data_IF_912669868884
#
_entry.id   IF_912669868884
#
_cell.length_a   1.000
_cell.length_b   1.000
_cell.length_c   1.000
_cell.angle_alpha   90.00
_cell.angle_beta   90.00
_cell.angle_gamma   90.00
#
_symmetry.space_group_name_H-M   'P 1'
#
loop_
_entity.id
_entity.type
_entity.pdbx_description
1 polymer ?
#
# COMPACT_ATOMS: atom_id res chain seq x y z
N UNK A 1 4.69 -16.18 -8.17
CA UNK A 1 3.90 -16.26 -9.79
C UNK A 1 4.54 -15.31 -10.65
N UNK A 2 4.41 -15.12 -12.03
CA UNK A 2 5.04 -14.14 -13.14
C UNK A 2 3.20 -14.78 -14.18
N UNK A 3 2.85 -12.78 -14.48
CA UNK A 3 1.65 -13.39 -15.37
C UNK A 3 2.06 -12.48 -16.41
N UNK A 4 1.78 -11.88 -17.35
CA UNK A 4 1.79 -11.58 -18.73
C UNK A 4 -0.01 -10.90 -19.25
N UNK A 5 -0.37 -9.64 -19.07
CA UNK A 5 -1.69 -9.08 -18.83
C UNK A 5 -2.05 -9.09 -17.87
N UNK A 6 -3.71 -8.62 -17.84
CA UNK A 6 -3.99 -8.24 -16.51
C UNK A 6 -4.49 -9.73 -15.72
N UNK A 7 -4.89 -9.20 -14.65
CA UNK A 7 -5.15 -10.20 -13.20
C UNK A 7 -6.58 -9.53 -12.76
N UNK A 8 -7.83 -10.35 -12.93
CA UNK A 8 -9.05 -9.84 -12.32
C UNK A 8 -9.53 -11.11 -11.59
N UNK A 9 -9.57 -10.25 -10.21
CA UNK A 9 -10.11 -11.30 -8.87
C UNK A 9 -11.46 -11.01 -8.95
N UNK A 10 -12.25 -12.03 -9.19
CA UNK A 10 -13.76 -11.80 -9.09
C UNK A 10 -13.97 -11.84 -7.33
N UNK A 11 -13.45 -12.31 -6.66
CA UNK A 11 -13.77 -12.89 -5.27
C UNK A 11 -12.34 -12.58 -4.28
N UNK A 12 -11.82 -13.17 -3.05
CA UNK A 12 -10.96 -13.32 -2.57
C UNK A 12 -9.96 -14.27 -2.97
N UNK A 13 -8.49 -13.76 -2.98
CA UNK A 13 -7.83 -14.41 -2.86
C UNK A 13 -6.44 -13.82 -2.08
N UNK A 14 -5.77 -15.52 -1.66
CA UNK A 14 -4.38 -15.18 -0.41
C UNK A 14 -2.95 -15.49 -1.54
N UNK A 15 -2.09 -14.94 -1.58
CA UNK A 15 -1.15 -14.49 -2.02
C UNK A 15 -0.02 -14.65 -0.86
N UNK A 16 0.75 -15.80 -1.07
CA UNK A 16 1.67 -16.39 -0.13
C UNK A 16 2.82 -16.37 -0.09
N UNK A 17 3.52 -15.38 -1.20
CA UNK A 17 4.75 -15.22 -1.92
C UNK A 17 4.58 -14.13 -3.32
N UNK A 18 5.54 -13.51 -3.79
CA UNK A 18 6.20 -12.50 -4.95
C UNK A 18 4.96 -13.02 -6.14
N UNK A 19 4.24 -11.88 -6.24
CA UNK A 19 3.43 -11.97 -7.55
C UNK A 19 4.42 -10.71 -8.22
N UNK A 20 4.13 -10.86 -9.46
CA UNK A 20 4.78 -10.04 -10.69
C UNK A 20 3.65 -10.13 -11.79
N UNK A 21 3.31 -8.85 -12.14
CA UNK A 21 2.34 -9.10 -13.19
C UNK A 21 2.87 -7.82 -13.91
N UNK A 22 2.93 -8.54 -15.60
CA UNK A 22 2.66 -7.38 -16.68
C UNK A 22 1.38 -6.87 -16.90
N UNK A 23 0.83 -5.76 -16.54
CA UNK A 23 -0.80 -5.47 -17.00
C UNK A 23 -1.44 -5.42 -15.51
N UNK A 24 -2.10 -4.73 -15.45
CA UNK A 24 -2.93 -4.21 -14.30
C UNK A 24 -3.63 -5.44 -13.44
N UNK A 25 -3.80 -5.28 -12.04
CA UNK A 25 -4.40 -6.22 -10.92
C UNK A 25 -5.87 -5.75 -10.50
N UNK A 26 -6.32 -6.19 -10.58
CA UNK A 26 -7.56 -6.04 -9.92
C UNK A 26 -8.21 -6.93 -9.01
N UNK A 27 -8.92 -6.86 -7.76
CA UNK A 27 -10.08 -7.73 -6.59
C UNK A 27 -11.21 -7.09 -6.46
N UNK A 28 -12.01 -7.73 -7.12
CA UNK A 28 -13.15 -6.58 -7.18
C UNK A 28 -14.80 -7.19 -6.20
N UNK A 29 -14.53 -8.34 -5.35
CA UNK A 29 -14.89 -8.85 -4.29
C UNK A 29 -15.28 -10.01 -3.35
N UNK A 30 -15.78 -10.11 -2.83
CA UNK A 30 -16.24 -11.00 -1.97
C UNK A 30 -15.71 -12.04 -1.01
N UNK A 31 -16.02 -12.29 -0.05
CA UNK A 31 -15.12 -13.56 1.43
C UNK A 31 -14.56 -14.74 0.41
N UNK A 32 -13.56 -14.93 0.57
CA UNK A 32 -12.88 -14.87 1.53
C UNK A 32 -12.42 -12.84 1.89
N UNK A 33 -11.39 -12.53 2.69
CA UNK A 33 -10.56 -11.48 2.56
C UNK A 33 -9.94 -10.91 1.37
N UNK A 34 -9.17 -10.37 0.71
CA UNK A 34 -8.03 -10.60 0.08
C UNK A 34 -6.94 -10.56 1.37
N UNK A 35 -5.61 -11.69 1.21
CA UNK A 35 -4.63 -11.72 2.14
C UNK A 35 -3.31 -11.73 1.31
N UNK A 36 -2.47 -10.64 1.39
CA UNK A 36 -1.31 -10.34 0.97
C UNK A 36 -0.36 -10.51 1.79
N UNK A 37 0.49 -11.70 2.13
CA UNK A 37 1.88 -12.44 2.31
C UNK A 37 2.60 -11.93 2.21
N UNK A 38 2.79 -11.80 0.65
CA UNK A 38 4.17 -11.82 0.07
C UNK A 38 4.14 -10.01 -0.56
N UNK A 39 5.26 -10.25 -1.53
CA UNK A 39 5.14 -8.75 -2.18
C UNK A 39 4.71 -8.67 -3.71
N UNK A 40 3.40 -8.10 -3.74
CA UNK A 40 2.99 -7.77 -5.32
C UNK A 40 3.60 -6.65 -5.72
N UNK A 41 4.07 -7.08 -7.67
CA UNK A 41 4.84 -5.87 -7.84
C UNK A 41 4.09 -6.46 -9.29
N UNK A 42 3.32 -4.59 -10.38
CA UNK A 42 2.25 -4.85 -10.64
C UNK A 42 3.16 -3.92 -12.25
N UNK A 43 3.10 -4.20 -13.31
CA UNK A 43 3.57 -3.17 -14.61
C UNK A 43 2.49 -2.15 -14.50
N UNK A 44 1.47 -1.45 -14.12
CA UNK A 44 0.09 -1.09 -14.54
C UNK A 44 -0.55 -0.58 -13.26
N UNK A 45 -1.66 -0.42 -12.86
CA UNK A 45 -2.77 0.08 -12.00
C UNK A 45 -3.12 -1.18 -11.04
N UNK A 46 -3.22 -1.08 -9.64
CA UNK A 46 -3.69 -1.81 -9.31
C UNK A 46 -4.91 -1.49 -8.01
N UNK A 47 -5.94 -2.08 -8.31
CA UNK A 47 -7.41 -1.64 -7.56
C UNK A 47 -7.70 -2.84 -6.44
N UNK A 48 -7.56 -2.41 -5.29
CA UNK A 48 -8.24 -3.59 -4.28
C UNK A 48 -9.88 -2.83 -4.15
N UNK A 49 -10.68 -3.63 -4.79
CA UNK A 49 -11.89 -2.68 -4.51
C UNK A 49 -12.81 -3.11 -3.39
N UNK A 50 -12.18 -4.29 -2.39
CA UNK A 50 -13.07 -4.59 -1.18
C UNK A 50 -11.69 -4.23 0.18
N UNK A 51 -12.00 -5.12 1.01
CA UNK A 51 -11.53 -5.47 1.98
C UNK A 51 -9.80 -6.10 1.77
N UNK A 52 -8.70 -6.01 1.60
CA UNK A 52 -7.53 -5.99 1.90
C UNK A 52 -6.64 -6.49 3.43
N UNK A 53 -6.36 -7.70 3.55
CA UNK A 53 -4.95 -7.55 4.59
C UNK A 53 -3.38 -7.87 4.12
N UNK A 54 -2.89 -6.50 4.23
CA UNK A 54 -1.73 -6.27 3.51
C UNK A 54 0.02 -6.54 4.64
N UNK A 55 0.19 -7.53 4.45
CA UNK A 55 1.79 -8.20 5.23
C UNK A 55 2.89 -7.97 4.65
N UNK A 56 2.80 -7.75 2.87
CA UNK A 56 4.04 -7.65 2.63
C UNK A 56 3.68 -6.29 1.56
N UNK A 57 4.63 -6.06 0.67
CA UNK A 57 4.97 -4.90 -0.12
C UNK A 57 4.16 -4.37 -1.10
N UNK A 58 3.47 -3.10 -1.62
CA UNK A 58 2.87 -2.75 -2.96
C UNK A 58 3.50 -2.22 -3.91
N UNK A 59 3.67 -2.70 -4.98
CA UNK A 59 4.45 -2.09 -6.35
C UNK A 59 3.82 -1.83 -7.33
N UNK A 60 3.47 -0.42 -7.69
CA UNK A 60 3.11 -0.37 -9.24
C UNK A 60 3.31 0.45 -9.93
N UNK A 61 3.74 0.84 -11.07
CA UNK A 61 4.15 1.59 -12.23
C UNK A 61 2.92 2.41 -12.21
N UNK A 62 1.45 1.91 -12.27
CA UNK A 62 0.18 3.37 -12.13
C UNK A 62 0.23 3.19 -10.97
N UNK A 63 -1.74 3.65 -10.90
CA UNK A 63 -2.05 4.03 -9.81
C UNK A 63 -2.01 2.88 -8.51
N UNK A 64 -1.94 3.01 -7.33
CA UNK A 64 -3.03 2.08 -6.36
C UNK A 64 -4.12 2.59 -5.85
N UNK A 65 -5.21 1.75 -5.65
CA UNK A 65 -5.97 2.27 -4.51
C UNK A 65 -6.76 0.75 -3.76
N UNK A 66 -6.91 1.20 -2.95
CA UNK A 66 -7.71 0.60 -1.61
C UNK A 66 -8.93 1.38 -1.24
N UNK A 67 -10.14 0.72 -1.90
CA UNK A 67 -11.34 1.30 -2.42
C UNK A 67 -12.61 0.53 -1.33
N UNK A 68 -12.11 -0.19 -0.16
CA UNK A 68 -13.05 -1.05 0.60
C UNK A 68 -12.73 -0.41 2.14
N UNK A 69 -13.38 -0.24 2.96
CA UNK A 69 -13.78 0.31 4.17
C UNK A 69 -13.06 -0.43 5.24
N UNK A 70 -11.68 -1.45 4.92
CA UNK A 70 -11.30 -2.23 6.08
C UNK A 70 -10.30 -3.11 5.14
N UNK A 71 -9.27 -1.84 4.64
CA UNK A 71 -7.61 -2.14 5.09
C UNK A 71 -7.18 -2.38 5.99
N UNK A 72 -7.48 -3.34 6.67
CA UNK A 72 -7.20 -3.78 7.95
C UNK A 72 -5.34 -3.91 7.87
N UNK A 73 -4.70 -2.74 7.93
CA UNK A 73 -3.28 -2.80 7.99
C UNK A 73 -3.20 -3.71 9.41
N UNK A 74 -2.62 -4.51 9.70
CA UNK A 74 -2.08 -4.69 10.95
C UNK A 74 -1.03 -3.86 11.55
N UNK A 75 -0.97 -3.23 12.84
CA UNK A 75 -0.04 -1.56 13.16
C UNK A 75 1.07 -2.37 13.52
N UNK A 76 0.91 -3.49 13.95
CA UNK A 76 2.35 -3.73 14.24
C UNK A 76 3.15 -4.74 12.81
N UNK A 77 2.78 -4.71 11.45
CA UNK A 77 3.09 -4.51 10.22
C UNK A 77 3.57 -4.03 9.21
N UNK A 78 4.54 -3.33 9.00
CA UNK A 78 4.76 -1.91 8.23
C UNK A 78 4.55 -2.25 7.06
N UNK A 79 3.72 -1.23 6.27
CA UNK A 79 3.65 -1.22 5.12
C UNK A 79 4.60 -0.49 3.83
N UNK A 80 4.76 -0.95 2.98
CA UNK A 80 5.43 -0.51 2.17
C UNK A 80 4.33 -0.34 0.73
N UNK A 81 3.54 1.00 0.52
CA UNK A 81 2.95 1.14 -1.21
C UNK A 81 3.90 2.02 -1.86
N UNK A 82 4.16 1.71 -2.94
CA UNK A 82 5.18 2.38 -4.15
C UNK A 82 4.25 2.51 -5.32
N UNK A 83 3.86 3.86 -5.89
CA UNK A 83 3.42 3.90 -6.87
C UNK A 83 4.51 4.85 -8.01
N UNK A 84 4.79 4.22 -8.80
CA UNK A 84 6.02 5.30 -9.48
C UNK A 84 5.57 6.17 -9.94
N UNK A 85 4.25 6.51 -11.15
CA UNK A 85 3.53 7.58 -11.94
C UNK A 85 2.40 7.93 -11.59
N UNK A 86 2.00 6.93 -11.12
CA UNK A 86 0.37 7.58 -10.02
C UNK A 86 0.71 8.10 -8.51
N UNK A 87 -1.00 7.63 -8.57
CA UNK A 87 -1.14 8.23 -7.03
C UNK A 87 -1.56 7.20 -5.86
N UNK A 88 -1.18 7.27 -4.90
CA UNK A 88 -1.94 6.07 -4.23
C UNK A 88 -3.47 6.92 -3.35
N UNK A 89 -4.27 6.01 -3.41
CA UNK A 89 -6.04 6.41 -2.64
C UNK A 89 -6.25 5.31 -1.98
N UNK A 90 -5.89 5.80 -0.67
CA UNK A 90 -6.49 4.68 0.42
C UNK A 90 -7.76 5.25 1.08
N UNK A 91 -8.60 4.57 0.72
CA UNK A 91 -10.27 4.80 1.60
C UNK A 91 -10.16 4.01 3.15
N UNK A 92 -10.50 4.44 4.26
CA UNK A 92 -10.44 3.26 5.44
C UNK A 92 -11.84 3.60 6.57
N UNK A 93 -12.32 2.91 7.07
CA UNK A 93 -12.62 3.10 8.52
C UNK A 93 -11.75 4.02 9.20
N UNK A 94 -11.69 3.98 10.64
CA UNK A 94 -10.63 4.39 11.62
C UNK A 94 -9.43 3.71 11.31
N UNK A 95 -8.34 4.27 11.68
CA UNK A 95 -7.17 3.34 11.58
C UNK A 95 -5.55 3.51 11.58
N UNK A 96 -5.07 2.57 12.70
CA UNK A 96 -3.93 2.98 12.98
C UNK A 96 -2.81 1.83 12.08
N UNK A 97 -1.56 2.64 10.64
CA UNK A 97 -1.10 2.38 10.32
C UNK A 97 0.59 3.03 10.53
N UNK A 98 1.61 1.61 9.93
CA UNK A 98 2.62 1.99 10.03
C UNK A 98 3.76 1.86 8.63
N UNK A 99 4.43 2.85 8.30
CA UNK A 99 4.97 2.11 6.97
C UNK A 99 5.39 3.39 6.15
N UNK A 100 5.24 3.63 4.80
CA UNK A 100 6.04 4.26 3.78
C UNK A 100 4.72 4.32 2.63
N UNK A 101 4.45 5.40 2.11
CA UNK A 101 3.50 5.31 1.11
C UNK A 101 4.60 6.36 0.19
N UNK A 102 4.49 5.91 -0.98
CA UNK A 102 5.76 6.73 -1.81
C UNK A 102 4.97 6.89 -3.67
N UNK A 103 4.69 8.00 -3.47
CA UNK A 103 4.31 8.61 -4.89
C UNK A 103 4.65 9.79 -5.20
N UNK A 104 5.95 9.89 -5.42
CA UNK A 104 6.03 11.17 -5.98
C UNK A 104 6.04 11.91 -7.07
N UNK A 105 5.58 11.21 -7.88
CA UNK A 105 5.03 12.28 -8.58
C UNK A 105 3.71 12.19 -9.20
N UNK A 106 2.96 11.69 -8.11
CA UNK A 106 1.12 11.70 -8.07
C UNK A 106 0.86 12.07 -6.81
N UNK A 107 -0.44 12.31 -6.27
CA UNK A 107 -0.61 12.43 -5.04
C UNK A 107 -0.88 11.64 -4.32
N UNK A 108 -0.79 11.13 -2.93
CA UNK A 108 -1.37 10.22 -2.12
C UNK A 108 -2.36 10.81 -1.27
N UNK A 109 -3.91 9.89 -1.83
CA UNK A 109 -5.52 10.70 -0.34
C UNK A 109 -5.48 9.64 0.37
N UNK A 110 -5.54 10.41 1.58
CA UNK A 110 -6.22 9.42 2.72
C UNK A 110 -7.22 10.12 2.97
N UNK A 111 -8.47 8.98 2.56
CA UNK A 111 -10.06 9.68 3.04
C UNK A 111 -10.96 8.54 3.77
N UNK A 112 -11.29 8.80 5.11
CA UNK A 112 -11.58 7.52 5.63
C UNK A 112 -12.06 8.60 7.14
N UNK A 113 -12.63 7.55 8.32
CA UNK A 113 -12.89 8.11 9.37
C UNK A 113 -11.22 8.63 10.02
N UNK A 114 -11.07 8.18 11.47
CA UNK A 114 -9.64 9.24 11.99
C UNK A 114 -8.20 7.60 11.87
N UNK A 115 -7.73 8.37 10.85
CA UNK A 115 -6.52 7.73 10.76
C UNK A 115 -5.48 8.52 10.96
N UNK A 116 -4.31 6.81 11.87
CA UNK A 116 -3.28 7.27 12.41
C UNK A 116 -2.36 6.63 11.74
N UNK A 117 -1.34 7.54 10.65
CA UNK A 117 -0.34 7.54 9.83
C UNK A 117 1.22 7.40 10.52
N UNK A 118 1.86 6.49 11.16
CA UNK A 118 3.53 6.20 11.57
C UNK A 118 4.33 5.85 10.35
N UNK A 119 5.30 6.67 10.12
CA UNK A 119 5.99 6.67 8.96
C UNK A 119 6.13 7.65 7.98
N UNK A 120 6.38 7.65 6.93
CA UNK A 120 6.83 8.36 5.88
C UNK A 120 5.84 8.78 4.79
N UNK A 121 5.49 9.83 4.36
CA UNK A 121 4.23 9.62 3.09
C UNK A 121 4.95 11.17 2.54
N UNK A 122 5.09 10.08 1.24
CA UNK A 122 5.86 10.97 0.02
C UNK A 122 5.50 11.13 -1.10
N UNK A 123 4.80 12.32 -1.78
CA UNK A 123 4.31 12.69 -2.64
C UNK A 123 4.69 14.01 -3.18
N UNK A 124 3.63 14.48 -4.53
CA UNK A 124 3.74 15.26 -5.31
C UNK A 124 2.49 16.26 -4.51
N UNK A 125 1.46 16.18 -3.97
CA UNK A 125 0.20 16.22 -2.74
C UNK A 125 0.28 15.26 -1.69
N UNK A 126 0.04 15.74 -0.95
CA UNK A 126 -0.92 14.73 0.07
C UNK A 126 -2.08 15.46 0.79
N UNK A 127 -3.30 14.57 0.45
CA UNK A 127 -4.46 15.28 0.52
C UNK A 127 -5.31 14.75 1.83
N UNK A 128 -6.12 14.44 2.34
CA UNK A 128 -7.32 13.98 2.78
C UNK A 128 -8.13 14.28 4.14
N UNK A 129 -9.49 14.30 4.69
CA UNK A 129 -10.23 14.90 5.14
C UNK A 129 -9.25 15.28 6.57
N UNK A 130 -10.00 16.86 7.41
CA UNK A 130 -9.04 17.27 7.98
C UNK A 130 -8.76 17.07 9.34
N UNK A 131 -9.90 16.29 9.80
CA UNK A 131 -9.97 15.58 10.94
C UNK A 131 -9.43 13.75 11.24
N UNK A 132 -8.81 13.42 9.77
CA UNK A 132 -8.98 11.79 9.82
C UNK A 132 -7.39 11.91 9.61
N UNK A 133 -6.34 12.72 9.52
CA UNK A 133 -4.84 12.07 9.31
C UNK A 133 -4.10 12.50 10.43
N UNK A 134 -3.07 12.04 11.30
CA UNK A 134 -2.34 12.25 11.73
C UNK A 134 -1.66 11.10 11.82
N UNK A 135 0.22 12.16 11.50
CA UNK A 135 1.05 11.48 11.44
C UNK A 135 1.84 11.74 12.56
N UNK A 136 2.96 10.08 12.47
CA UNK A 136 3.73 10.37 13.63
C UNK A 136 4.91 9.36 13.13
N UNK A 137 5.68 9.86 14.19
CA UNK A 137 6.98 8.41 13.84
C UNK A 137 6.51 7.16 14.07
N UNK A 138 7.53 5.99 13.45
CA UNK A 138 7.44 4.75 13.60
C UNK A 138 7.80 4.62 15.05
N UNK A 139 6.90 3.47 15.65
CA UNK A 139 7.64 2.81 16.97
C UNK A 139 8.49 1.27 16.59
N UNK A 140 8.70 0.99 15.27
CA UNK A 140 9.09 -0.27 14.73
C UNK A 140 10.15 -0.21 13.50
N UNK A 141 10.70 -0.93 13.82
CA UNK A 141 11.77 -0.75 12.28
C UNK A 141 10.85 -1.15 11.09
N UNK A 142 11.12 -0.46 10.37
CA UNK A 142 10.57 -0.64 8.23
C UNK A 142 11.57 -1.88 8.46
N UNK A 143 11.15 -3.14 8.00
CA UNK A 143 12.32 -4.18 7.42
C UNK A 143 12.37 -4.32 6.46
N UNK A 144 11.54 -3.65 5.46
CA UNK A 144 11.87 -3.11 4.09
C UNK A 144 13.22 -2.14 3.83
N UNK A 145 13.29 -1.19 4.73
CA UNK A 145 14.67 -0.88 4.52
C UNK A 145 15.94 -1.86 5.08
N UNK A 146 16.19 -2.93 4.93
CA UNK A 146 17.24 -3.61 5.37
C UNK A 146 18.53 -3.69 4.27
N UNK A 147 19.13 -2.77 4.75
CA UNK A 147 20.35 -2.58 3.96
C UNK A 147 21.46 -1.64 5.14
N UNK A 148 22.88 -1.88 4.60
CA UNK A 148 23.77 -1.34 5.69
C UNK A 148 23.37 0.11 6.40
N UNK A 149 23.28 0.12 7.61
CA UNK A 149 22.46 1.28 8.38
C UNK A 149 23.35 2.63 8.50
N UNK A 150 24.42 2.72 7.62
CA UNK A 150 25.18 3.93 7.65
C UNK A 150 26.09 4.53 6.65
N UNK A 151 25.19 5.68 6.40
CA UNK A 151 25.78 6.75 5.56
C UNK A 151 26.86 7.51 6.07
N UNK A 152 28.02 7.10 5.94
CA UNK A 152 29.63 7.52 6.23
C UNK A 152 29.37 9.27 5.28
N UNK A 153 28.91 10.28 5.85
CA UNK A 153 29.63 11.79 5.16
C UNK A 153 30.77 11.54 5.05
N UNK A 154 31.56 11.22 4.47
CA UNK A 154 32.57 11.29 3.88
C UNK A 154 33.53 13.06 3.39
N UNK A 155 34.30 13.70 4.04
CA UNK A 155 34.17 15.26 3.61
C UNK A 155 35.26 15.44 3.15
#
# INVERSE_FOLDING_TARGET
MYVTGNVNVSNGVVINGDVYIDGNFTVNGGAPVCVLNGNLYVNGNINFNNSVEVYGCVFATGSITFQGGSMKVNPSIPICVYSQNGSISIGTAATETTGILYAPKGSISIAGGTTKFNGSIIADKVMGIPADLIVGESSIDLPFLKGVPYVHLVR
#
